data_IF_122696977710
#
_entry.id   IF_122696977710
#
_cell.length_a   1.000
_cell.length_b   1.000
_cell.length_c   1.000
_cell.angle_alpha   90.00
_cell.angle_beta   90.00
_cell.angle_gamma   90.00
#
_symmetry.space_group_name_H-M   'P 1'
#
loop_
_entity.id
_entity.type
_entity.pdbx_description
1 polymer ?
#
# COMPACT_ATOMS: atom_id res chain seq x y z
N UNK A 1 -33.34 -41.15 36.28
CA UNK A 1 -32.75 -40.01 37.14
C UNK A 1 -31.36 -39.34 35.75
N UNK A 2 -31.72 -38.47 35.17
CA UNK A 2 -30.80 -37.61 33.87
C UNK A 2 -29.34 -37.38 35.51
N UNK A 3 -28.32 -37.52 34.88
CA UNK A 3 -27.07 -37.01 35.45
C UNK A 3 -26.79 -34.88 35.34
N UNK A 4 -27.57 -34.48 36.27
CA UNK A 4 -26.94 -32.96 35.57
C UNK A 4 -25.80 -32.58 35.67
N UNK A 5 -24.80 -33.24 36.16
CA UNK A 5 -23.24 -33.35 35.98
C UNK A 5 -22.83 -33.48 34.47
N UNK A 6 -23.19 -34.60 33.97
CA UNK A 6 -22.60 -35.36 32.75
C UNK A 6 -23.45 -34.51 31.46
N UNK A 7 -24.58 -33.84 31.86
CA UNK A 7 -25.35 -32.85 30.23
C UNK A 7 -24.57 -31.17 30.83
N UNK A 8 -24.16 -30.89 32.17
CA UNK A 8 -23.19 -29.40 31.93
C UNK A 8 -21.90 -29.66 31.28
N UNK A 9 -21.34 -30.76 31.65
CA UNK A 9 -19.78 -31.30 30.98
C UNK A 9 -20.33 -31.24 28.92
N UNK A 10 -20.89 -31.92 28.89
CA UNK A 10 -21.62 -32.00 27.50
C UNK A 10 -22.02 -30.42 26.69
N UNK A 11 -22.86 -29.98 27.38
CA UNK A 11 -22.80 -28.51 27.14
C UNK A 11 -21.70 -27.69 27.44
N UNK A 12 -20.85 -27.49 27.87
CA UNK A 12 -19.36 -26.64 28.01
C UNK A 12 -18.54 -27.20 26.93
N UNK A 13 -18.45 -28.91 26.41
CA UNK A 13 -17.62 -29.04 25.22
C UNK A 13 -18.53 -28.82 24.10
N UNK A 14 -19.49 -28.40 23.85
CA UNK A 14 -20.33 -28.32 23.04
C UNK A 14 -19.84 -26.78 22.72
N UNK A 15 -19.90 -26.75 23.43
CA UNK A 15 -19.67 -24.86 23.22
C UNK A 15 -18.22 -24.27 23.01
N UNK A 16 -17.41 -25.41 23.71
CA UNK A 16 -15.71 -25.07 23.56
C UNK A 16 -15.31 -25.56 21.93
N UNK A 17 -15.91 -26.35 21.24
CA UNK A 17 -15.80 -26.96 20.11
C UNK A 17 -16.51 -25.85 19.29
N UNK A 18 -17.44 -25.26 19.46
CA UNK A 18 -17.92 -24.44 18.71
C UNK A 18 -17.51 -22.99 18.01
N UNK A 19 -16.45 -22.76 19.49
CA UNK A 19 -15.58 -21.53 19.61
C UNK A 19 -14.29 -21.87 18.98
N UNK A 20 -13.81 -23.10 19.23
CA UNK A 20 -12.72 -23.56 18.96
C UNK A 20 -12.77 -23.60 16.91
N UNK A 21 -14.20 -24.31 16.61
CA UNK A 21 -14.67 -24.05 14.94
C UNK A 21 -14.72 -22.71 14.19
N UNK A 22 -15.16 -21.64 15.45
CA UNK A 22 -15.05 -20.37 14.79
C UNK A 22 -13.36 -19.71 14.66
N UNK A 23 -13.09 -20.13 15.59
CA UNK A 23 -11.25 -19.90 15.29
C UNK A 23 -10.50 -20.20 14.71
N UNK A 24 -11.03 -21.22 13.96
CA UNK A 24 -10.62 -22.24 12.56
C UNK A 24 -10.93 -21.23 11.11
N UNK A 25 -11.90 -20.97 11.69
CA UNK A 25 -12.73 -20.21 10.61
C UNK A 25 -12.05 -18.99 10.52
N UNK A 26 -11.41 -18.37 11.62
CA UNK A 26 -11.13 -17.14 11.61
C UNK A 26 -9.37 -17.08 10.92
N UNK A 27 -8.67 -18.28 10.87
CA UNK A 27 -7.32 -18.72 10.90
C UNK A 27 -7.24 -18.70 9.12
N UNK A 28 -8.52 -19.56 8.44
CA UNK A 28 -8.81 -19.94 7.43
C UNK A 28 -9.04 -18.27 6.64
N UNK A 29 -9.36 -17.33 7.36
CA UNK A 29 -10.19 -15.99 6.09
C UNK A 29 -8.61 -15.19 6.46
N UNK A 30 -7.73 -15.59 6.97
CA UNK A 30 -6.76 -14.62 7.77
C UNK A 30 -5.34 -15.19 6.53
N UNK A 31 -5.91 -16.58 6.55
CA UNK A 31 -4.73 -17.24 4.94
C UNK A 31 -4.84 -16.50 3.90
N UNK A 32 -6.77 -16.56 3.58
CA UNK A 32 -6.91 -15.84 2.24
C UNK A 32 -6.53 -14.77 2.50
N UNK A 33 -6.73 -13.74 3.38
CA UNK A 33 -5.99 -12.42 3.24
C UNK A 33 -4.56 -12.42 3.25
N UNK A 34 -4.01 -12.97 3.29
CA UNK A 34 -2.31 -12.99 2.92
C UNK A 34 -2.10 -13.50 1.78
N UNK A 35 -2.83 -14.49 1.00
CA UNK A 35 -3.13 -14.69 -0.52
C UNK A 35 -3.21 -13.75 -1.35
N UNK A 36 -4.49 -13.26 -0.69
CA UNK A 36 -4.95 -11.89 -2.09
C UNK A 36 -3.95 -10.98 -1.95
N UNK A 37 -3.05 -10.81 -0.59
CA UNK A 37 -2.43 -9.77 -0.61
C UNK A 37 -0.98 -10.22 -1.43
N UNK A 38 -0.52 -11.10 -1.23
CA UNK A 38 0.41 -11.75 -1.65
C UNK A 38 0.20 -11.57 -3.78
N UNK A 39 -0.94 -12.02 -3.86
CA UNK A 39 -1.35 -11.55 -5.39
C UNK A 39 -1.42 -10.25 -6.14
N UNK A 40 -1.52 -9.13 -5.25
CA UNK A 40 -1.67 -8.04 -5.79
C UNK A 40 -0.47 -7.29 -5.68
N UNK A 41 0.44 -7.88 -4.58
CA UNK A 41 1.99 -7.55 -4.88
C UNK A 41 2.66 -8.09 -6.12
N UNK A 42 2.45 -9.03 -6.68
CA UNK A 42 3.00 -9.82 -7.54
C UNK A 42 2.04 -8.82 -9.29
N UNK A 43 1.17 -8.51 -8.65
CA UNK A 43 0.08 -7.64 -9.66
C UNK A 43 1.20 -6.21 -9.79
N UNK A 44 2.00 -5.93 -8.62
CA UNK A 44 2.35 -4.44 -8.31
C UNK A 44 3.85 -4.73 -9.08
N UNK A 45 4.20 -6.04 -8.91
CA UNK A 45 5.74 -5.68 -9.69
C UNK A 45 5.68 -5.87 -11.04
N UNK A 46 4.67 -6.43 -11.75
CA UNK A 46 4.33 -6.60 -12.69
C UNK A 46 3.92 -4.86 -14.15
N UNK A 47 3.31 -4.24 -13.09
CA UNK A 47 3.31 -2.77 -13.03
C UNK A 47 4.97 -2.38 -13.12
N UNK A 48 5.24 -2.19 -11.89
CA UNK A 48 6.47 -1.46 -12.21
C UNK A 48 7.42 -2.26 -12.83
N UNK A 49 8.16 -3.23 -13.37
CA UNK A 49 8.19 -3.82 -14.42
C UNK A 49 8.27 -3.22 -15.86
N UNK A 50 6.21 -3.27 -16.35
CA UNK A 50 6.05 -2.47 -17.30
C UNK A 50 6.44 -0.69 -17.29
N UNK A 51 6.11 -0.35 -16.24
CA UNK A 51 6.81 1.37 -16.47
C UNK A 51 8.54 1.42 -16.50
N UNK A 52 9.13 0.39 -16.10
CA UNK A 52 10.69 0.28 -16.54
C UNK A 52 10.94 0.08 -17.76
N UNK A 53 9.92 -0.69 -18.78
CA UNK A 53 10.16 -1.11 -19.81
C UNK A 53 9.81 0.50 -20.91
N UNK A 54 8.78 1.25 -20.53
CA UNK A 54 8.25 2.61 -20.96
C UNK A 54 9.42 3.02 -20.85
N UNK A 55 9.74 3.59 -19.51
CA UNK A 55 11.28 4.50 -19.38
C UNK A 55 12.27 4.14 -20.09
N UNK A 56 12.84 2.88 -20.85
CA UNK A 56 14.03 2.25 -21.80
C UNK A 56 13.04 2.85 -23.08
N UNK A 57 12.08 2.51 -23.53
CA UNK A 57 11.45 2.86 -24.44
C UNK A 57 11.21 4.26 -25.04
N UNK A 58 11.38 5.08 -24.03
CA UNK A 58 11.26 6.67 -24.22
C UNK A 58 12.24 7.17 -23.94
N UNK A 59 13.56 6.73 -23.50
CA UNK A 59 14.93 6.92 -23.16
C UNK A 59 15.90 6.86 -24.42
N UNK A 60 15.83 5.37 -25.23
CA UNK A 60 17.13 5.00 -25.70
C UNK A 60 16.67 5.02 -27.26
N UNK A 61 15.65 6.13 -27.70
CA UNK A 61 15.48 6.63 -29.36
C UNK A 61 15.56 7.80 -29.65
N UNK A 62 17.12 8.72 -30.13
CA UNK A 62 16.72 9.81 -30.32
C UNK A 62 15.64 10.24 -31.43
N UNK A 63 15.63 9.21 -32.65
CA UNK A 63 14.24 8.99 -33.55
C UNK A 63 13.06 8.73 -33.47
N UNK A 64 12.17 9.18 -32.10
CA UNK A 64 10.78 8.97 -31.73
C UNK A 64 10.54 10.33 -31.35
N UNK A 65 9.18 10.42 -32.50
CA UNK A 65 8.77 11.51 -32.02
C UNK A 65 8.02 12.01 -31.02
N UNK A 66 7.89 13.24 -30.75
CA UNK A 66 6.83 14.22 -29.72
C UNK A 66 5.68 12.88 -28.77
N UNK A 67 4.78 12.76 -30.21
CA UNK A 67 3.45 12.40 -30.08
C UNK A 67 4.01 10.54 -29.15
N UNK A 68 4.84 10.08 -29.87
CA UNK A 68 5.38 8.77 -29.11
C UNK A 68 5.35 8.46 -27.71
N UNK A 69 6.53 9.79 -27.47
CA UNK A 69 6.86 9.87 -26.20
C UNK A 69 5.61 10.44 -24.61
N UNK A 70 4.79 11.32 -25.48
CA UNK A 70 3.54 11.49 -24.65
C UNK A 70 2.64 10.15 -24.55
N UNK A 71 2.30 9.21 -25.87
CA UNK A 71 1.80 7.91 -25.34
C UNK A 71 2.13 7.22 -24.56
N UNK A 72 3.78 7.22 -24.28
CA UNK A 72 4.23 6.30 -23.50
C UNK A 72 4.16 7.41 -22.13
N UNK A 73 4.20 8.81 -21.89
CA UNK A 73 3.86 9.31 -20.84
C UNK A 73 2.79 8.78 -20.30
N UNK A 74 1.27 8.94 -21.05
CA UNK A 74 0.19 8.30 -20.82
C UNK A 74 -0.21 7.25 -19.81
N UNK A 75 0.37 6.37 -20.60
CA UNK A 75 0.50 4.96 -19.78
C UNK A 75 1.20 4.73 -18.85
N UNK A 76 2.16 5.76 -19.04
CA UNK A 76 2.83 5.43 -17.30
C UNK A 76 2.12 6.32 -16.56
N UNK A 77 1.25 7.14 -16.69
CA UNK A 77 0.23 8.00 -15.55
C UNK A 77 -0.84 6.98 -15.48
N UNK A 78 -1.44 6.24 -16.33
CA UNK A 78 -2.57 5.13 -16.38
C UNK A 78 -1.87 3.93 -15.16
N UNK A 79 -0.72 3.55 -14.92
CA UNK A 79 -0.24 2.71 -14.06
C UNK A 79 0.08 3.50 -13.03
N UNK A 80 0.62 4.34 -12.76
CA UNK A 80 0.48 5.23 -11.83
C UNK A 80 -0.73 4.90 -10.65
N UNK A 81 -1.90 5.27 -11.78
CA UNK A 81 -3.38 5.54 -10.99
C UNK A 81 -3.92 3.94 -11.12
N UNK A 82 -3.24 2.72 -11.70
CA UNK A 82 -3.51 1.73 -11.06
C UNK A 82 -2.62 1.04 -9.86
N UNK A 83 -1.54 1.40 -9.58
CA UNK A 83 -0.55 1.40 -8.26
C UNK A 83 -1.54 1.79 -7.22
N UNK A 84 -1.74 3.26 -7.14
CA UNK A 84 -2.90 3.92 -6.15
C UNK A 84 -4.49 3.18 -6.36
N UNK A 85 -5.13 2.30 -7.34
CA UNK A 85 -5.98 2.09 -6.89
C UNK A 85 -6.03 0.19 -6.08
N UNK A 86 -4.20 -0.51 -6.31
CA UNK A 86 -4.42 -1.42 -5.59
C UNK A 86 -4.09 -0.85 -4.45
N UNK A 87 -3.37 0.09 -4.18
CA UNK A 87 -2.81 0.55 -2.49
C UNK A 87 -4.51 0.43 -1.79
N UNK A 88 -5.99 0.83 -2.41
CA UNK A 88 -6.41 0.86 -2.02
C UNK A 88 -7.61 -0.35 -1.72
N UNK A 89 -7.50 -1.21 -2.28
CA UNK A 89 -8.14 -2.52 -2.25
C UNK A 89 -8.23 -3.05 -0.82
N UNK A 90 -9.46 -3.90 -0.50
CA UNK A 90 -10.06 -4.22 0.71
C UNK A 90 -10.53 -5.64 0.64
N UNK A 91 -10.12 -6.54 1.69
CA UNK A 91 -10.74 -8.22 1.30
C UNK A 91 -11.65 -7.82 2.85
N UNK A 92 -12.83 -8.14 2.56
CA UNK A 92 -14.02 -8.04 3.24
C UNK A 92 -13.94 -6.86 4.29
N UNK A 93 -13.98 -5.73 3.45
CA UNK A 93 -14.02 -4.53 4.47
C UNK A 93 -12.55 -4.04 5.22
N UNK A 94 -11.83 -4.83 4.96
CA UNK A 94 -10.44 -4.54 5.60
C UNK A 94 -9.36 -4.37 4.58
N UNK A 95 -8.79 -3.24 4.68
CA UNK A 95 -7.44 -2.87 3.49
C UNK A 95 -6.59 -3.97 3.67
N UNK A 96 -6.03 -4.33 2.58
CA UNK A 96 -4.97 -5.24 1.94
C UNK A 96 -3.76 -4.54 2.78
N UNK A 97 -3.82 -3.27 2.15
CA UNK A 97 -2.14 -2.78 2.97
C UNK A 97 -2.54 -1.34 3.32
N UNK A 98 -1.42 -1.49 4.40
CA UNK A 98 -1.81 0.05 5.50
C UNK A 98 -1.45 0.82 5.31
N UNK A 99 -2.19 1.38 6.16
CA UNK A 99 -3.08 3.31 5.36
C UNK A 99 -3.09 4.36 6.63
N UNK A 100 -2.48 4.92 6.25
CA UNK A 100 -2.66 6.03 7.56
C UNK A 100 -4.24 6.82 7.37
N UNK A 101 -4.71 6.63 8.85
CA UNK A 101 -6.07 6.91 8.95
C UNK A 101 -5.64 8.18 9.34
N UNK A 102 -6.43 8.96 9.24
CA UNK A 102 -7.02 10.50 9.90
C UNK A 102 -7.99 10.38 10.84
N UNK A 103 -8.04 10.68 12.06
CA UNK A 103 -9.42 10.94 12.44
C UNK A 103 -10.42 10.98 12.19
N UNK A 104 -11.29 10.87 12.15
CA UNK A 104 -12.92 10.70 11.69
C UNK A 104 -13.51 12.33 10.70
N UNK A 105 -12.98 12.22 9.82
CA UNK A 105 -13.47 13.21 8.40
C UNK A 105 -11.86 14.10 7.78
N UNK A 106 -10.95 13.30 7.99
CA UNK A 106 -10.21 13.73 7.00
C UNK A 106 -9.31 12.54 6.42
N UNK A 107 -9.33 13.47 5.03
CA UNK A 107 -8.71 12.42 3.50
C UNK A 107 -7.79 11.98 4.27
N UNK A 108 -7.92 10.96 3.69
CA UNK A 108 -6.63 9.87 3.57
C UNK A 108 -5.52 10.65 3.08
N UNK A 109 -4.25 10.58 4.31
CA UNK A 109 -3.01 10.78 3.60
C UNK A 109 -2.59 10.08 3.22
N UNK A 110 -1.65 9.48 1.98
CA UNK A 110 -0.45 8.49 2.14
C UNK A 110 0.51 9.01 2.70
N UNK A 111 0.82 10.51 3.06
CA UNK A 111 1.82 10.55 4.11
C UNK A 111 1.62 11.69 4.92
N UNK A 112 1.21 11.16 5.98
CA UNK A 112 1.23 12.19 7.49
C UNK A 112 1.39 13.48 7.05
N UNK A 113 0.46 14.17 6.99
CA UNK A 113 -0.23 15.29 6.84
C UNK A 113 0.17 16.17 7.99
N UNK A 114 0.91 16.73 8.88
CA UNK A 114 1.80 17.29 9.71
C UNK A 114 0.12 16.99 11.13
N UNK A 115 0.98 16.81 12.37
CA UNK A 115 0.03 16.14 13.24
C UNK A 115 -0.80 15.36 13.92
N UNK A 116 -0.13 14.72 14.62
CA UNK A 116 -0.38 14.10 16.17
C UNK A 116 -1.46 13.31 16.02
N UNK A 117 -1.69 12.12 15.55
CA UNK A 117 -2.73 11.14 15.86
C UNK A 117 -3.03 10.08 15.01
N UNK A 118 -2.12 9.87 14.45
CA UNK A 118 -2.23 8.93 13.41
C UNK A 118 -2.29 7.69 13.72
N UNK A 119 -3.82 7.02 13.80
CA UNK A 119 -3.98 5.96 13.55
C UNK A 119 -3.42 4.71 12.60
N UNK A 120 -2.17 4.29 12.34
CA UNK A 120 -2.19 3.21 11.39
C UNK A 120 -2.39 2.04 11.56
N UNK A 121 -3.29 1.78 10.74
CA UNK A 121 -3.64 0.43 10.67
C UNK A 121 -2.61 -0.63 9.88
N UNK A 122 -2.09 -0.71 11.09
CA UNK A 122 -0.78 -1.84 10.42
C UNK A 122 -0.93 -2.74 10.57
N UNK A 123 -1.72 -3.44 11.58
CA UNK A 123 -2.04 -4.66 11.90
C UNK A 123 -3.03 -5.22 12.35
N UNK A 124 -3.53 -6.62 11.62
CA UNK A 124 -4.63 -7.30 11.77
C UNK A 124 -4.57 -8.04 13.19
N UNK A 125 -5.82 -8.14 13.85
CA UNK A 125 -5.46 -9.36 14.94
C UNK A 125 -6.37 -10.33 15.06
N UNK A 126 -5.87 -11.50 14.82
CA UNK A 126 -6.77 -12.82 14.71
C UNK A 126 -6.64 -13.75 16.00
N UNK A 127 -7.80 -14.19 16.45
CA UNK A 127 -7.56 -14.90 17.56
C UNK A 127 -8.07 -15.87 17.58
N UNK A 128 -7.29 -17.17 17.87
CA UNK A 128 -7.02 -18.20 17.08
C UNK A 128 -7.46 -19.23 18.45
N UNK A 129 -7.75 -18.79 19.31
CA UNK A 129 -8.31 -20.00 20.92
C UNK A 129 -10.02 -19.24 20.94
N UNK A 130 -10.43 -20.65 21.69
CA UNK A 130 -11.65 -20.46 22.41
C UNK A 130 -12.11 -19.74 22.99
N UNK A 131 -11.05 -18.86 23.59
CA UNK A 131 -11.04 -17.76 24.87
C UNK A 131 -11.28 -16.63 24.48
N UNK A 132 -11.21 -16.30 22.91
CA UNK A 132 -11.69 -14.61 22.29
C UNK A 132 -10.40 -14.02 22.57
N UNK A 133 -10.62 -12.76 22.85
CA UNK A 133 -9.94 -11.49 23.32
C UNK A 133 -8.82 -11.37 24.71
N UNK A 134 -9.20 -12.71 25.42
CA UNK A 134 -8.59 -12.82 26.60
C UNK A 134 -7.35 -14.16 26.27
N UNK A 135 -7.46 -15.25 25.20
CA UNK A 135 -7.08 -16.18 24.54
C UNK A 135 -5.72 -16.02 23.96
N UNK A 136 -5.25 -16.81 23.09
CA UNK A 136 -4.07 -16.18 22.28
C UNK A 136 -4.61 -15.60 20.63
N UNK A 137 -3.78 -14.55 20.46
CA UNK A 137 -3.92 -13.97 19.35
C UNK A 137 -2.57 -13.77 18.14
N UNK A 138 -2.33 -13.85 17.38
CA UNK A 138 -1.90 -13.88 16.18
C UNK A 138 -1.38 -11.99 15.69
N UNK A 139 -0.93 -11.63 15.39
CA UNK A 139 -1.46 -9.97 14.47
C UNK A 139 -0.55 -10.39 13.50
N UNK A 140 -1.64 -10.03 12.08
CA UNK A 140 -0.41 -9.87 11.21
C UNK A 140 -0.44 -8.55 10.83
N UNK A 141 0.82 -8.34 10.57
CA UNK A 141 1.38 -6.76 9.67
C UNK A 141 0.68 -6.97 8.36
N UNK A 142 0.20 -5.90 8.12
CA UNK A 142 0.13 -5.45 6.51
C UNK A 142 1.06 -4.37 5.91
N UNK A 143 1.40 -4.91 4.51
CA UNK A 143 2.64 -4.29 3.83
C UNK A 143 1.95 -2.67 3.53
N UNK A 144 3.55 -1.62 3.65
CA UNK A 144 3.26 -0.54 3.83
C UNK A 144 3.40 -0.42 2.53
N UNK A 145 2.87 -0.67 1.36
CA UNK A 145 2.53 -0.66 -0.22
C UNK A 145 3.19 1.42 -0.56
N UNK A 146 2.49 1.83 0.25
CA UNK A 146 2.26 3.43 -0.43
C UNK A 146 3.88 4.07 -0.24
N UNK A 147 4.22 3.38 0.93
CA UNK A 147 5.46 3.85 1.56
C UNK A 147 6.90 3.34 0.70
N UNK A 148 6.33 1.74 0.37
CA UNK A 148 7.48 1.56 -0.52
C UNK A 148 7.50 2.06 -2.12
N UNK A 149 6.23 2.73 -2.10
CA UNK A 149 5.95 3.36 -3.56
C UNK A 149 6.41 4.83 -3.67
N UNK A 150 7.11 5.62 -2.46
CA UNK A 150 7.34 6.99 -2.34
C UNK A 150 8.88 7.08 -1.76
N UNK A 151 9.36 8.54 -2.68
CA UNK A 151 10.59 8.68 -2.94
C UNK A 151 11.07 9.60 -2.16
N UNK A 152 12.39 10.16 -1.68
CA UNK A 152 12.98 11.50 -1.63
C UNK A 152 13.74 11.36 -2.84
N UNK A 153 13.33 12.50 -3.78
CA UNK A 153 14.33 12.95 -4.81
C UNK A 153 16.01 13.57 -4.25
N UNK A 154 16.05 13.71 -3.45
CA UNK A 154 17.23 14.56 -2.85
C UNK A 154 18.33 13.43 -2.57
N UNK A 155 17.80 11.75 -2.80
CA UNK A 155 18.96 10.41 -2.66
C UNK A 155 18.90 10.33 -3.95
N UNK A 156 18.46 10.59 -5.01
CA UNK A 156 18.61 10.31 -6.83
C UNK A 156 19.51 11.27 -7.33
N UNK A 157 19.95 12.59 -6.77
CA UNK A 157 21.06 13.39 -8.06
C UNK A 157 20.13 14.32 -9.21
N UNK A 158 19.01 13.37 -9.73
CA UNK A 158 18.46 14.08 -11.13
C UNK A 158 17.40 13.96 -11.37
N UNK A 159 16.65 13.75 -9.92
CA UNK A 159 14.96 13.52 -10.14
C UNK A 159 14.65 15.39 -10.04
N UNK A 160 14.47 16.09 -10.90
CA UNK A 160 14.01 17.42 -11.42
C UNK A 160 12.42 17.23 -11.52
N UNK A 161 12.04 16.92 -10.41
CA UNK A 161 10.41 17.60 -9.99
C UNK A 161 10.43 19.00 -10.71
N UNK A 162 10.23 19.39 -11.78
CA UNK A 162 9.68 20.52 -12.04
C UNK A 162 8.01 20.99 -12.00
N UNK A 163 7.40 20.32 -10.87
CA UNK A 163 6.29 21.01 -10.39
C UNK A 163 6.04 21.26 -9.12
N UNK A 164 5.68 22.83 -8.75
CA UNK A 164 5.39 23.22 -7.97
C UNK A 164 6.13 24.77 -8.61
N UNK A 165 5.02 25.29 -9.45
CA UNK A 165 5.06 26.88 -9.07
C UNK A 165 4.21 26.58 -7.75
N UNK A 166 5.23 27.46 -6.81
CA UNK A 166 5.19 28.10 -5.51
C UNK A 166 5.37 29.17 -5.71
N UNK A 167 4.22 30.03 -6.30
CA UNK A 167 3.69 31.21 -6.15
C UNK A 167 2.94 31.63 -5.51
N UNK A 168 4.05 31.91 -4.36
CA UNK A 168 3.36 32.80 -3.05
C UNK A 168 4.77 33.68 -2.50
N UNK A 169 5.18 34.46 -3.56
CA UNK A 169 6.02 35.75 -3.17
C UNK A 169 6.37 35.56 -1.59
N UNK A 170 7.73 35.00 -1.32
CA UNK A 170 8.07 35.08 0.43
C UNK A 170 9.35 34.59 0.32
N UNK A 171 10.34 35.24 0.15
CA UNK A 171 11.88 34.55 0.42
C UNK A 171 12.10 33.40 -0.05
N UNK A 172 12.89 32.87 -0.80
CA UNK A 172 14.17 31.89 -0.86
C UNK A 172 14.90 31.75 0.29
N UNK A 173 14.11 31.29 1.32
CA UNK A 173 15.19 30.37 2.34
C UNK A 173 15.29 28.65 1.30
N UNK A 174 16.33 28.67 1.30
CA UNK A 174 17.25 27.29 1.25
C UNK A 174 16.76 26.33 2.49
N UNK A 175 15.72 26.13 2.62
CA UNK A 175 14.96 25.02 3.60
C UNK A 175 14.70 24.25 1.91
N UNK A 176 15.84 22.98 1.49
CA UNK A 176 15.56 21.86 1.06
C UNK A 176 13.99 21.61 0.79
N UNK A 177 13.49 21.82 -0.05
CA UNK A 177 11.88 21.08 0.15
C UNK A 177 11.92 19.90 -0.41
N UNK A 178 12.27 18.52 0.88
CA UNK A 178 12.32 17.41 0.39
C UNK A 178 11.22 16.66 -0.49
N UNK A 179 11.26 16.77 -1.62
CA UNK A 179 10.37 16.70 -2.37
C UNK A 179 9.94 14.97 -2.35
N UNK A 180 8.97 14.79 -1.89
CA UNK A 180 8.36 13.14 -1.55
C UNK A 180 7.86 12.85 -3.33
N UNK A 181 8.07 12.45 -3.84
CA UNK A 181 7.52 11.76 -5.03
C UNK A 181 6.92 10.24 -4.89
N UNK A 182 5.73 9.78 -6.07
CA UNK A 182 5.21 8.75 -5.49
C UNK A 182 4.73 8.13 -6.38
N UNK A 183 4.97 7.03 -6.61
CA UNK A 183 4.53 5.92 -8.15
C UNK A 183 2.93 5.64 -7.97
N UNK A 184 2.56 5.36 -7.01
CA UNK A 184 0.78 5.37 -6.47
C UNK A 184 0.30 7.18 -6.52
N UNK A 185 -0.47 7.35 -7.67
CA UNK A 185 -0.74 8.56 -7.19
C UNK A 185 -2.20 8.75 -8.27
N UNK A 186 -3.38 9.15 -7.65
CA UNK A 186 -4.72 9.15 -8.31
C UNK A 186 -4.92 9.77 -9.43
N UNK A 187 -5.56 9.25 -10.05
CA UNK A 187 -5.89 9.88 -11.80
C UNK A 187 -6.68 11.76 -11.06
N UNK A 188 -5.84 12.42 -12.13
CA UNK A 188 -5.59 13.76 -11.98
C UNK A 188 -5.19 14.56 -10.93
N UNK A 189 -4.36 13.84 -9.91
CA UNK A 189 -3.22 14.14 -8.86
C UNK A 189 -1.87 14.46 -9.66
N UNK A 190 -0.86 15.01 -8.80
CA UNK A 190 0.28 14.83 -8.96
C UNK A 190 1.04 13.86 -9.19
N UNK A 191 0.84 13.44 -10.67
CA UNK A 191 1.27 12.36 -11.56
C UNK A 191 2.80 12.65 -11.96
N UNK A 192 3.48 12.00 -11.69
CA UNK A 192 4.63 12.04 -12.01
C UNK A 192 5.22 11.52 -13.78
N UNK A 193 5.94 12.33 -14.48
CA UNK A 193 6.16 12.29 -16.14
C UNK A 193 7.30 11.26 -15.91
N UNK A 194 6.89 10.54 -17.28
CA UNK A 194 8.35 9.40 -17.23
C UNK A 194 9.86 10.26 -17.76
N UNK A 195 9.83 11.42 -18.32
CA UNK A 195 10.92 12.52 -18.24
C UNK A 195 11.56 12.97 -16.87
N UNK A 196 10.49 12.99 -15.77
CA UNK A 196 11.16 13.64 -15.07
C UNK A 196 11.93 12.26 -13.82
N UNK A 197 11.41 11.20 -14.25
CA UNK A 197 12.34 9.80 -13.44
C UNK A 197 13.28 9.26 -14.26
N UNK A 198 14.25 8.76 -12.99
CA UNK A 198 15.53 7.41 -14.02
C UNK A 198 15.03 6.13 -13.78
N UNK A 199 15.59 5.47 -14.44
CA UNK A 199 15.57 3.87 -14.69
C UNK A 199 15.83 3.68 -13.04
N UNK A 200 16.67 4.03 -12.35
CA UNK A 200 17.00 4.07 -10.99
C UNK A 200 16.08 4.04 -9.94
N UNK A 201 15.29 4.75 -9.71
CA UNK A 201 14.26 5.32 -9.00
C UNK A 201 13.07 4.14 -9.24
N UNK A 202 13.22 3.47 -10.63
CA UNK A 202 12.07 2.75 -10.65
C UNK A 202 13.15 0.90 -10.23
N UNK A 203 13.86 0.60 -10.55
CA UNK A 203 14.28 -0.32 -9.92
C UNK A 203 14.27 0.13 -7.94
N UNK A 204 14.72 0.70 -8.14
CA UNK A 204 14.70 0.74 -6.30
C UNK A 204 13.19 1.02 -5.90
N UNK A 205 12.17 1.22 -6.68
CA UNK A 205 10.94 0.72 -6.39
C UNK A 205 10.61 -0.67 -6.05
N UNK A 206 10.74 -1.25 -7.55
CA UNK A 206 10.86 -2.94 -7.17
C UNK A 206 11.51 -3.51 -5.98
N UNK A 207 12.63 -2.94 -6.00
CA UNK A 207 13.46 -3.89 -4.67
C UNK A 207 12.76 -3.07 -3.29
N UNK A 208 11.78 -2.04 -3.06
CA UNK A 208 11.28 -1.56 -1.58
C UNK A 208 9.98 -2.76 -2.21
N UNK A 209 9.41 -2.80 -3.05
CA UNK A 209 8.46 -3.76 -3.02
C UNK A 209 8.79 -5.19 -3.18
N UNK A 210 9.93 -5.58 -3.02
CA UNK A 210 9.89 -7.21 -3.24
C UNK A 210 10.49 -7.30 -1.73
N UNK A 211 10.99 -6.22 -0.67
CA UNK A 211 11.38 -6.40 0.31
C UNK A 211 9.51 -6.57 1.56
N UNK A 212 8.48 -6.31 0.88
CA UNK A 212 7.12 -5.64 1.98
C UNK A 212 6.69 -7.42 1.73
#
# INVERSE_FOLDING_TARGET
MDDPGGLAVSMKLSASINRVTGAQNNVQNAVSFLEVQDGMLDSVGKIIDRMSELKGLASSDPMKSDDDRASYNNEFQDLQAQLFSIAQQEFNGVSLFARYTTEKGATESQFGGSTQNKNVDHTLTIYTSDEGQAGSKVSLHKSVLLSALTFNTNTFGNAVYSGADNTNGGNAKTEESVFVGTFATESGGNMLNLDDISVGVITQALENVAFL
#
